data_IF_989269006498
#
_entry.id   IF_989269006498
#
_cell.length_a   1.000
_cell.length_b   1.000
_cell.length_c   1.000
_cell.angle_alpha   90.00
_cell.angle_beta   90.00
_cell.angle_gamma   90.00
#
_symmetry.space_group_name_H-M   'P 1'
#
loop_
_entity.id
_entity.type
_entity.pdbx_description
1 polymer ?
#
# COMPACT_ATOMS: atom_id res chain seq x y z
N UNK A 1 24.26 -41.80 20.59
CA UNK A 1 23.36 -41.23 21.48
C UNK A 1 23.52 -40.28 21.89
N UNK A 2 23.44 -38.79 21.80
CA UNK A 2 23.69 -37.79 22.43
C UNK A 2 21.97 -36.68 23.30
N UNK A 3 21.88 -37.16 24.10
CA UNK A 3 20.81 -36.92 25.56
C UNK A 3 21.23 -35.44 25.31
N UNK A 4 19.98 -34.17 25.77
CA UNK A 4 19.96 -33.18 26.51
C UNK A 4 19.08 -32.03 25.73
N UNK A 5 17.86 -32.40 25.87
CA UNK A 5 16.92 -31.38 26.07
C UNK A 5 16.69 -31.11 27.48
N UNK A 6 17.76 -30.30 27.73
CA UNK A 6 17.39 -29.28 28.67
C UNK A 6 16.52 -28.54 28.84
N UNK A 7 15.44 -28.42 29.60
CA UNK A 7 14.28 -27.69 29.50
C UNK A 7 14.47 -26.05 29.55
N UNK A 8 14.11 -25.37 28.49
CA UNK A 8 14.39 -24.10 28.04
C UNK A 8 13.77 -23.26 29.23
N UNK A 9 13.94 -22.35 30.00
CA UNK A 9 13.11 -21.27 30.84
C UNK A 9 11.98 -21.17 30.45
N UNK A 10 10.81 -20.75 31.13
CA UNK A 10 9.45 -20.63 30.42
C UNK A 10 9.50 -19.18 30.03
N UNK A 11 10.36 -18.49 30.35
CA UNK A 11 10.49 -16.96 30.29
C UNK A 11 11.15 -16.75 28.87
N UNK A 12 12.25 -17.80 28.09
CA UNK A 12 12.69 -17.97 26.85
C UNK A 12 11.96 -18.21 25.88
N UNK A 13 11.09 -19.19 26.16
CA UNK A 13 9.90 -19.89 25.46
C UNK A 13 8.10 -18.47 25.14
N UNK A 14 8.34 -17.61 26.42
CA UNK A 14 7.10 -16.76 26.53
C UNK A 14 7.94 -15.53 25.36
N UNK A 15 9.11 -15.48 25.60
CA UNK A 15 9.95 -14.02 24.43
C UNK A 15 10.03 -14.69 22.88
N UNK A 16 10.09 -16.10 22.80
CA UNK A 16 10.02 -16.75 21.43
C UNK A 16 8.12 -16.80 21.24
N UNK A 17 7.38 -17.22 22.02
CA UNK A 17 6.17 -17.35 21.53
C UNK A 17 5.72 -15.68 21.29
N UNK A 18 6.24 -14.47 21.95
CA UNK A 18 5.99 -13.06 21.67
C UNK A 18 6.84 -12.75 20.34
N UNK A 19 8.17 -13.09 20.37
CA UNK A 19 9.00 -12.88 18.61
C UNK A 19 8.64 -13.45 17.53
N UNK A 20 7.84 -14.97 17.75
CA UNK A 20 6.61 -15.57 16.84
C UNK A 20 5.72 -15.14 16.57
N UNK A 21 5.11 -14.61 17.78
CA UNK A 21 3.51 -13.51 17.42
C UNK A 21 4.11 -12.08 16.46
N UNK A 22 5.46 -11.67 16.81
CA UNK A 22 5.43 -9.78 16.20
C UNK A 22 5.97 -10.79 15.13
N UNK A 23 6.94 -11.55 14.47
CA UNK A 23 7.17 -12.59 13.04
C UNK A 23 5.58 -12.92 12.27
N UNK A 24 4.90 -13.34 13.01
CA UNK A 24 3.52 -14.12 12.35
C UNK A 24 2.91 -12.75 12.19
N UNK A 25 2.53 -11.66 12.83
CA UNK A 25 2.13 -9.97 12.52
C UNK A 25 2.88 -9.76 11.02
N UNK A 26 4.44 -9.80 11.19
CA UNK A 26 4.78 -9.60 10.17
C UNK A 26 4.63 -10.25 8.79
N UNK A 27 4.33 -11.44 8.92
CA UNK A 27 4.08 -12.46 8.08
C UNK A 27 2.57 -12.82 7.62
N UNK A 28 1.78 -11.64 8.19
CA UNK A 28 0.38 -11.32 7.67
C UNK A 28 0.57 -10.05 6.47
N UNK A 29 1.47 -10.56 5.39
CA UNK A 29 1.27 -10.03 4.40
C UNK A 29 0.06 -8.99 3.68
N UNK A 30 -0.16 -7.94 3.90
CA UNK A 30 -1.40 -7.36 3.13
C UNK A 30 -1.58 -7.68 2.58
N UNK A 31 -2.76 -7.54 2.03
CA UNK A 31 -3.50 -8.03 0.27
C UNK A 31 -2.84 -7.33 -0.73
N UNK A 32 -2.81 -6.17 -0.11
CA UNK A 32 -2.08 -5.17 -1.53
C UNK A 32 -0.54 -5.84 -1.50
N UNK A 33 0.07 -6.27 -0.67
CA UNK A 33 1.71 -6.58 -0.69
C UNK A 33 1.59 -7.93 -1.76
N UNK A 34 0.61 -8.83 -1.62
CA UNK A 34 0.54 -9.94 -2.34
C UNK A 34 0.54 -9.27 -4.26
N UNK A 35 0.06 -8.73 -4.34
CA UNK A 35 -0.08 -7.77 -5.56
C UNK A 35 1.25 -7.68 -6.51
N UNK A 36 1.89 -7.04 -5.65
CA UNK A 36 3.38 -7.13 -6.18
C UNK A 36 3.94 -8.46 -6.64
N UNK A 37 4.16 -9.25 -5.52
CA UNK A 37 4.85 -10.42 -5.92
C UNK A 37 4.48 -11.36 -6.51
N UNK A 38 3.15 -11.10 -8.04
CA UNK A 38 2.42 -12.25 -8.64
C UNK A 38 3.03 -11.40 -10.13
N UNK A 39 3.78 -9.94 -9.89
CA UNK A 39 4.56 -9.69 -11.11
C UNK A 39 4.95 -10.81 -11.64
N UNK A 40 4.65 -11.49 -12.39
CA UNK A 40 5.72 -12.25 -13.29
C UNK A 40 6.63 -12.16 -14.28
N UNK A 41 6.77 -12.61 -15.26
CA UNK A 41 7.92 -12.18 -16.18
C UNK A 41 7.72 -11.33 -17.21
N UNK A 42 6.59 -10.60 -16.54
CA UNK A 42 6.13 -9.07 -17.71
C UNK A 42 6.03 -7.83 -17.43
N UNK A 43 6.94 -7.28 -17.98
CA UNK A 43 7.12 -5.76 -17.79
C UNK A 43 5.95 -4.94 -18.10
N UNK A 44 5.90 -3.69 -17.42
CA UNK A 44 4.96 -2.34 -18.14
C UNK A 44 5.12 -2.46 -19.45
N UNK A 45 4.28 -1.87 -20.20
CA UNK A 45 4.74 -1.19 -21.76
C UNK A 45 5.08 -0.01 -21.37
N UNK A 46 5.27 0.68 -22.25
CA UNK A 46 5.75 2.41 -22.29
C UNK A 46 4.56 3.04 -22.20
N UNK A 47 3.58 2.74 -22.94
CA UNK A 47 2.36 3.82 -22.81
C UNK A 47 1.88 3.68 -21.19
N UNK A 48 1.97 2.53 -20.59
CA UNK A 48 1.68 2.49 -19.21
C UNK A 48 2.18 2.66 -18.39
N UNK A 49 3.86 3.47 -18.47
CA UNK A 49 4.69 3.85 -17.29
C UNK A 49 4.58 5.33 -17.69
N UNK A 50 4.10 6.01 -19.05
CA UNK A 50 3.37 7.25 -19.44
C UNK A 50 2.29 7.79 -18.74
N UNK A 51 1.50 6.87 -18.46
CA UNK A 51 0.12 7.24 -17.48
C UNK A 51 0.38 7.32 -16.46
N UNK A 52 1.51 7.25 -15.78
CA UNK A 52 1.51 6.78 -14.73
C UNK A 52 2.22 8.77 -13.90
N UNK A 53 2.53 9.25 -15.14
CA UNK A 53 2.90 10.99 -14.82
C UNK A 53 2.16 11.72 -14.82
N UNK A 54 0.97 11.18 -15.34
CA UNK A 54 -0.55 12.08 -15.84
C UNK A 54 -1.22 12.17 -14.65
N UNK A 55 -1.53 11.45 -13.44
CA UNK A 55 -1.97 11.72 -12.05
C UNK A 55 -1.61 10.85 -11.40
N UNK A 56 -1.77 10.52 -10.10
CA UNK A 56 -1.19 9.93 -9.03
C UNK A 56 -2.63 8.85 -8.81
N UNK A 57 -3.90 8.76 -9.18
CA UNK A 57 -4.57 8.25 -8.99
C UNK A 57 -4.26 7.40 -10.59
N UNK A 58 -4.47 7.35 -11.28
CA UNK A 58 -3.37 6.70 -12.58
C UNK A 58 -2.07 5.43 -12.26
N UNK A 59 -1.24 6.02 -11.25
CA UNK A 59 -0.38 5.71 -11.09
C UNK A 59 -0.90 3.97 -9.97
N UNK A 60 -1.64 5.04 -8.80
CA UNK A 60 -2.30 3.95 -7.95
C UNK A 60 -2.99 2.96 -8.38
N UNK A 61 -3.73 2.94 -9.99
CA UNK A 61 -5.07 2.10 -10.49
C UNK A 61 -3.86 1.62 -11.25
N UNK A 62 -2.75 1.04 -11.58
CA UNK A 62 -1.83 0.66 -12.33
C UNK A 62 -1.30 -0.52 -11.30
N UNK A 63 -1.55 -2.02 -11.60
CA UNK A 63 -0.79 -2.81 -10.88
C UNK A 63 0.26 -2.59 -10.62
N UNK A 64 1.15 -2.76 -11.99
CA UNK A 64 2.57 -2.25 -11.82
C UNK A 64 3.03 -0.63 -11.11
N UNK A 65 1.95 0.36 -11.42
CA UNK A 65 2.44 1.79 -11.32
C UNK A 65 2.57 1.56 -9.72
N UNK A 66 1.73 0.55 -8.79
CA UNK A 66 1.71 0.33 -7.87
C UNK A 66 2.70 0.05 -6.82
N UNK A 67 3.24 -1.42 -7.71
CA UNK A 67 4.13 -2.34 -7.09
C UNK A 67 5.11 -1.14 -7.11
N UNK A 68 5.51 -0.38 -8.22
CA UNK A 68 6.98 0.71 -8.51
C UNK A 68 6.87 1.86 -7.12
N UNK A 69 5.72 2.32 -7.39
CA UNK A 69 5.78 2.96 -5.71
C UNK A 69 6.07 2.83 -5.15
N UNK A 70 4.82 1.38 -4.45
CA UNK A 70 5.23 0.89 -2.83
C UNK A 70 6.70 0.84 -2.60
N UNK A 71 7.95 0.17 -3.62
CA UNK A 71 8.98 -0.23 -3.44
C UNK A 71 9.54 0.87 -3.01
N UNK A 72 9.09 2.06 -4.00
CA UNK A 72 9.76 3.22 -3.56
C UNK A 72 9.60 4.07 -2.15
N UNK A 73 8.26 3.87 -1.99
CA UNK A 73 7.64 4.34 -0.51
C UNK A 73 8.74 3.28 0.37
N UNK A 74 9.13 2.19 0.03
CA UNK A 74 10.07 1.21 0.92
C UNK A 74 11.24 1.92 1.07
N UNK A 75 11.69 1.92 0.02
CA UNK A 75 13.17 2.55 0.18
C UNK A 75 13.43 4.14 0.48
N UNK A 76 12.01 4.87 1.15
CA UNK A 76 12.46 5.91 1.87
C UNK A 76 11.66 5.65 3.40
N UNK A 77 11.36 4.76 3.28
CA UNK A 77 10.69 4.18 4.96
C UNK A 77 9.44 4.94 5.23
N UNK A 78 8.57 5.06 3.78
CA UNK A 78 7.51 5.63 4.13
C UNK A 78 6.16 5.31 3.76
N UNK A 79 6.32 3.24 3.76
CA UNK A 79 5.58 2.75 3.04
C UNK A 79 3.95 2.67 4.09
N UNK A 80 4.18 2.79 5.30
CA UNK A 80 3.08 2.88 6.00
C UNK A 80 2.25 4.44 5.43
N UNK A 81 2.12 4.85 4.77
CA UNK A 81 1.16 5.68 3.91
C UNK A 81 0.55 4.92 3.13
N UNK A 82 1.07 4.45 2.57
CA UNK A 82 0.39 3.92 1.07
C UNK A 82 -0.60 2.28 1.91
N UNK A 83 -0.12 1.78 2.91
CA UNK A 83 -0.62 0.73 3.58
C UNK A 83 -1.85 1.46 4.30
N UNK A 84 -1.78 2.08 4.96
CA UNK A 84 -2.76 2.73 5.78
C UNK A 84 -3.95 3.25 4.45
N UNK A 85 -3.64 4.04 3.55
CA UNK A 85 -5.08 4.43 2.46
C UNK A 85 -5.54 2.68 1.62
N UNK A 86 -4.91 2.19 1.51
CA UNK A 86 -5.51 0.70 1.15
C UNK A 86 -6.44 0.00 2.48
N UNK A 87 -5.46 -0.44 3.66
CA UNK A 87 -6.54 -0.40 4.60
C UNK A 87 -7.91 0.43 4.48
N UNK A 88 -7.85 1.81 4.79
CA UNK A 88 -9.21 2.54 4.57
C UNK A 88 -10.16 2.38 3.63
N UNK A 89 -9.34 1.80 2.57
CA UNK A 89 -10.07 1.20 1.16
C UNK A 89 -11.07 0.31 1.16
N UNK A 90 -10.42 -0.74 1.62
CA UNK A 90 -10.66 -2.08 2.22
C UNK A 90 -11.83 -1.56 3.56
N UNK A 91 -11.71 -1.15 4.62
CA UNK A 91 -12.54 -0.43 5.56
C UNK A 91 -14.02 -0.06 4.91
N UNK A 92 -13.75 0.88 3.67
CA UNK A 92 -14.66 1.18 3.52
C UNK A 92 -16.09 0.48 2.63
N UNK A 93 -15.12 -0.51 2.39
CA UNK A 93 -15.96 -1.26 1.72
C UNK A 93 -16.35 -2.69 2.60
N UNK A 94 -16.56 -2.23 3.65
CA UNK A 94 -16.66 -3.54 4.65
C UNK A 94 -18.64 -3.73 4.82
N UNK A 95 -19.34 -4.30 4.80
CA UNK A 95 -20.52 -4.25 5.14
C UNK A 95 -21.23 -5.33 5.97
N UNK A 96 -19.77 -5.73 6.68
CA UNK A 96 -20.79 -5.98 8.11
C UNK A 96 -20.24 -5.90 9.00
N UNK A 97 -21.22 -5.14 10.12
CA UNK A 97 -20.72 -4.80 11.07
C UNK A 97 -19.81 -4.96 11.90
N UNK A 98 -20.03 -5.74 12.57
CA UNK A 98 -18.84 -6.53 13.57
C UNK A 98 -17.35 -6.47 12.97
N UNK A 99 -17.27 -6.88 11.86
CA UNK A 99 -16.08 -7.06 10.79
C UNK A 99 -15.29 -5.36 10.82
N UNK A 100 -16.11 -4.37 10.55
CA UNK A 100 -16.17 -3.27 10.48
C UNK A 100 -15.90 -2.52 11.88
N UNK A 101 -16.40 -2.57 13.02
CA UNK A 101 -15.92 -2.40 14.45
C UNK A 101 -14.37 -2.67 14.54
N UNK A 102 -13.97 -4.35 14.47
CA UNK A 102 -12.84 -5.08 14.05
C UNK A 102 -11.48 -3.99 13.71
N UNK A 103 -12.32 -4.24 12.25
CA UNK A 103 -11.51 -3.54 11.21
C UNK A 103 -11.05 -1.86 11.52
N UNK A 104 -11.80 -1.14 12.25
CA UNK A 104 -11.82 0.08 12.94
C UNK A 104 -10.85 0.22 13.99
N UNK A 105 -10.59 -0.53 14.74
CA UNK A 105 -9.94 -0.76 15.81
C UNK A 105 -8.54 -1.13 15.38
N UNK A 106 -8.32 -2.34 14.59
CA UNK A 106 -7.06 -1.99 14.06
C UNK A 106 -6.38 -1.52 13.07
N UNK A 107 -7.21 -0.79 12.31
CA UNK A 107 -6.42 -0.03 11.86
C UNK A 107 -5.94 1.50 12.72
N UNK A 108 -6.91 1.56 13.86
CA UNK A 108 -6.52 3.22 14.51
C UNK A 108 -4.99 2.37 15.51
N UNK A 109 -4.80 1.51 16.09
CA UNK A 109 -3.89 0.90 16.79
C UNK A 109 -2.70 0.53 15.59
N UNK A 110 -2.85 0.25 13.90
CA UNK A 110 -1.74 0.04 13.60
C UNK A 110 -1.00 1.09 12.76
N UNK A 111 -2.02 2.46 12.64
CA UNK A 111 -1.36 3.36 12.19
C UNK A 111 -1.66 5.35 12.88
N UNK A 112 -2.62 5.30 13.69
CA UNK A 112 -3.22 6.52 13.96
C UNK A 112 -2.81 6.76 15.64
N UNK A 113 -3.17 5.77 15.94
CA UNK A 113 -2.45 6.20 17.93
C UNK A 113 -1.06 6.77 18.08
N UNK A 114 -0.61 7.00 18.33
CA UNK A 114 0.35 7.82 19.00
C UNK A 114 1.82 6.75 19.34
N UNK A 115 1.26 5.72 19.66
CA UNK A 115 2.13 4.83 19.45
C UNK A 115 1.99 3.82 18.69
N UNK A 116 1.35 3.74 17.62
CA UNK A 116 1.10 3.03 16.54
C UNK A 116 2.89 2.68 16.14
N UNK A 117 2.69 1.20 15.74
CA UNK A 117 4.15 0.80 15.21
C UNK A 117 4.30 1.04 13.55
N UNK A 118 3.12 1.91 12.90
CA UNK A 118 3.04 2.36 11.30
C UNK A 118 2.32 3.79 11.80
N UNK A 119 2.85 4.51 13.10
CA UNK A 119 1.68 5.57 12.82
C UNK A 119 2.04 6.55 11.48
N UNK A 120 1.14 7.11 11.24
CA UNK A 120 0.89 8.09 9.84
C UNK A 120 1.37 9.71 10.00
N UNK A 121 1.73 10.07 9.25
CA UNK A 121 1.83 11.28 9.38
C UNK A 121 0.45 12.65 9.43
N UNK A 122 -0.22 12.79 10.27
CA UNK A 122 -1.11 13.38 10.66
C UNK A 122 -1.56 14.01 11.46
N UNK A 123 -1.79 15.59 11.41
CA UNK A 123 -2.18 16.89 12.34
C UNK A 123 -2.91 15.84 13.71
N UNK A 124 -2.94 16.73 14.55
CA UNK A 124 -3.88 16.39 15.87
C UNK A 124 -5.04 16.29 16.05
N UNK A 125 -5.87 17.68 15.20
CA UNK A 125 -7.08 17.57 15.07
C UNK A 125 -7.62 16.16 14.12
N UNK A 126 -6.86 15.94 12.99
CA UNK A 126 -7.41 14.77 12.01
C UNK A 126 -7.04 13.58 13.15
N UNK A 127 -6.06 13.15 14.29
CA UNK A 127 -6.54 12.39 14.90
C UNK A 127 -7.11 12.48 15.50
N UNK A 128 -7.78 13.16 16.63
CA UNK A 128 -8.90 13.51 17.59
C UNK A 128 -10.17 12.94 16.78
N UNK A 129 -10.29 13.25 15.71
CA UNK A 129 -11.82 13.48 14.86
C UNK A 129 -11.69 12.13 14.54
N UNK A 130 -10.76 11.52 14.48
CA UNK A 130 -10.50 9.86 13.95
C UNK A 130 -10.98 8.90 15.03
N UNK A 131 -10.70 9.55 16.07
CA UNK A 131 -10.37 8.75 17.67
C UNK A 131 -11.93 8.95 18.12
N UNK A 132 -12.93 9.99 17.58
CA UNK A 132 -14.11 10.49 18.42
C UNK A 132 -15.00 9.58 16.75
N UNK A 133 -14.27 9.26 15.55
CA UNK A 133 -15.47 8.30 14.74
C UNK A 133 -15.20 6.89 15.29
N UNK A 134 -14.36 6.87 15.90
CA UNK A 134 -14.48 5.22 16.77
C UNK A 134 -15.54 4.71 17.46
N UNK A 135 -15.92 5.88 18.24
CA UNK A 135 -17.17 5.43 19.32
C UNK A 135 -18.58 5.11 18.87
N UNK A 136 -18.45 5.51 17.19
CA UNK A 136 -19.29 4.70 16.60
C UNK A 136 -19.52 4.57 15.00
N UNK A 137 -18.50 3.72 14.60
CA UNK A 137 -17.76 3.43 13.45
C UNK A 137 -18.99 3.01 12.24
N UNK A 138 -18.47 4.01 11.40
CA UNK A 138 -19.26 3.99 10.12
C UNK A 138 -17.78 4.02 9.12
N UNK A 139 -18.54 4.09 8.07
CA UNK A 139 -17.45 3.59 5.97
C UNK A 139 -16.70 4.55 6.30
N UNK A 140 -17.34 6.23 6.93
CA UNK A 140 -16.53 7.10 6.68
C UNK A 140 -15.75 7.35 7.96
N UNK A 141 -15.20 6.73 8.66
CA UNK A 141 -14.72 6.40 10.21
C UNK A 141 -13.10 7.53 9.71
N UNK A 142 -12.67 6.89 8.38
CA UNK A 142 -11.02 7.43 8.64
C UNK A 142 -11.29 8.25 7.22
N UNK A 143 -12.03 9.21 6.46
CA UNK A 143 -11.92 9.79 5.50
C UNK A 143 -11.16 11.42 5.71
N UNK A 144 -11.11 11.72 6.68
CA UNK A 144 -10.30 12.86 6.60
C UNK A 144 -8.56 12.36 7.25
N UNK A 145 -8.61 11.39 7.37
CA UNK A 145 -6.68 10.87 7.90
C UNK A 145 -6.39 10.14 6.34
N UNK A 146 -7.38 9.17 5.58
CA UNK A 146 -7.54 9.16 4.22
C UNK A 146 -6.84 9.95 3.25
N UNK A 147 -7.53 10.88 3.31
CA UNK A 147 -7.40 12.19 2.69
C UNK A 147 -6.14 13.20 3.19
N UNK A 148 -5.78 13.33 3.73
CA UNK A 148 -4.43 13.92 4.67
C UNK A 148 -3.28 13.01 3.79
N UNK A 149 -3.39 11.49 4.32
CA UNK A 149 -1.84 10.71 3.70
C UNK A 149 -2.00 10.34 2.03
N UNK A 150 -3.39 10.72 1.63
CA UNK A 150 -3.77 10.64 0.30
C UNK A 150 -2.48 11.87 -0.59
N UNK A 151 -3.05 12.95 0.22
CA UNK A 151 -2.55 14.22 0.30
C UNK A 151 -0.94 14.51 0.07
N UNK A 152 -0.30 13.89 1.11
CA UNK A 152 0.62 13.76 1.66
C UNK A 152 1.97 12.91 0.37
N UNK A 153 1.24 11.87 0.15
CA UNK A 153 2.21 11.22 -0.81
C UNK A 153 1.84 11.44 -2.39
N UNK A 154 0.46 12.59 -2.71
CA UNK A 154 0.44 13.02 -4.25
C UNK A 154 1.32 14.33 -4.40
N UNK A 155 1.68 14.91 -3.23
CA UNK A 155 2.03 16.36 -3.21
C UNK A 155 3.97 15.93 -2.93
N UNK A 156 3.94 15.31 -1.89
CA UNK A 156 5.67 14.72 -1.76
C UNK A 156 6.02 13.95 -2.92
N UNK A 157 5.61 12.42 -1.94
CA UNK A 157 6.35 11.51 -2.57
C UNK A 157 6.39 11.08 -3.85
N UNK A 158 5.16 11.24 -4.57
CA UNK A 158 4.89 11.04 -6.21
C UNK A 158 5.98 11.59 -7.33
N UNK A 159 5.72 13.06 -6.91
CA UNK A 159 6.42 13.98 -7.78
C UNK A 159 7.99 13.46 -7.49
N UNK A 160 8.66 12.87 -6.46
CA UNK A 160 9.89 12.51 -6.01
C UNK A 160 9.99 11.12 -6.70
N UNK A 161 9.06 10.28 -6.58
CA UNK A 161 9.27 9.06 -7.40
C UNK A 161 8.84 8.74 -8.86
N UNK A 162 8.65 10.26 -9.62
CA UNK A 162 8.59 10.50 -11.01
C UNK A 162 9.79 10.87 -11.79
N UNK A 163 10.90 11.00 -10.69
CA UNK A 163 11.95 12.04 -10.90
C UNK A 163 13.22 11.04 -10.69
N UNK A 164 12.44 9.82 -9.89
CA UNK A 164 13.57 8.99 -9.08
C UNK A 164 14.08 7.94 -10.27
N UNK A 165 15.34 7.58 -9.88
CA UNK A 165 16.31 6.25 -10.98
C UNK A 165 15.20 5.04 -11.06
N UNK A 166 14.53 4.88 -10.26
CA UNK A 166 13.54 3.28 -10.37
C UNK A 166 12.72 3.86 -11.34
N UNK A 167 12.02 5.12 -11.75
CA UNK A 167 11.18 5.39 -12.74
C UNK A 167 11.55 5.61 -14.03
N UNK A 168 12.66 6.38 -14.14
CA UNK A 168 13.59 6.13 -15.06
C UNK A 168 13.78 5.23 -15.72
N UNK A 169 14.66 3.72 -14.94
CA UNK A 169 14.77 2.29 -15.43
C UNK A 169 13.49 1.82 -16.05
N UNK A 170 12.41 2.19 -15.40
CA UNK A 170 11.29 1.50 -15.76
C UNK A 170 11.03 2.14 -17.22
N UNK A 171 10.73 3.63 -17.37
CA UNK A 171 10.77 3.55 -18.84
C UNK A 171 11.64 3.39 -19.65
N UNK A 172 12.52 3.54 -19.79
CA UNK A 172 13.98 2.59 -20.31
C UNK A 172 14.13 1.25 -20.47
N UNK A 173 13.10 0.33 -20.00
CA UNK A 173 12.89 -1.13 -19.84
C UNK A 173 11.92 -1.53 -20.56
N UNK A 174 11.00 -0.05 -20.94
CA UNK A 174 9.40 -0.61 -21.55
C UNK A 174 9.82 -0.78 -23.14
N UNK A 175 8.85 -1.81 -23.28
CA UNK A 175 8.67 -2.03 -24.80
C UNK A 175 7.32 -0.97 -25.57
N UNK A 176 7.58 -0.76 -26.34
CA UNK A 176 6.38 0.45 -27.41
C UNK A 176 5.72 -1.01 -27.38
N UNK A 177 4.40 -0.54 -27.45
CA UNK A 177 3.19 -1.29 -27.81
C UNK A 177 3.11 -2.04 -28.83
N UNK A 178 3.17 -3.10 -29.92
CA UNK A 178 3.03 -4.02 -30.75
C UNK A 178 1.88 -3.90 -30.68
N UNK A 179 0.80 -2.95 -30.93
CA UNK A 179 -0.55 -2.82 -31.31
C UNK A 179 -0.56 -2.40 -32.58
N UNK A 180 -0.73 -3.43 -33.96
CA UNK A 180 -1.31 -2.78 -35.49
C UNK A 180 -2.22 -1.87 -35.41
N UNK A 181 -2.23 -0.66 -35.32
CA UNK A 181 -2.81 0.15 -36.12
C UNK A 181 -3.39 0.27 -37.29
N UNK A 182 -4.92 0.04 -37.32
CA UNK A 182 -5.61 -0.40 -38.77
C UNK A 182 -5.85 1.10 -39.08
N UNK A 183 -4.82 1.61 -40.30
CA UNK A 183 -5.81 2.79 -40.63
C UNK A 183 -6.74 2.48 -41.83
N UNK A 184 -7.76 3.45 -41.47
CA UNK A 184 -8.54 3.09 -42.72
C UNK A 184 -8.19 3.75 -43.74
N UNK A 185 -7.97 2.96 -44.93
CA UNK A 185 -7.63 2.98 -45.95
C UNK A 185 -8.51 4.16 -46.97
N UNK A 186 -8.28 4.95 -46.92
CA UNK A 186 -9.27 5.95 -47.94
C UNK A 186 -9.20 5.71 -49.42
N UNK A 187 -10.16 5.42 -50.04
CA UNK A 187 -10.63 4.89 -51.31
C UNK A 187 -10.28 6.24 -52.30
N UNK A 188 -9.30 6.34 -52.90
CA UNK A 188 -9.00 7.37 -54.40
C UNK A 188 -9.82 6.45 -55.48
N UNK A 189 -11.74 7.12 -55.76
CA UNK A 189 -11.97 6.69 -56.90
C UNK A 189 -11.89 7.64 -57.60
N UNK A 190 -11.13 7.49 -59.08
CA UNK A 190 -10.94 8.03 -60.42
C UNK A 190 -12.75 8.11 -60.62
#
# INVERSE_FOLDING_TARGET
MCKGLVSLPACCLERAKELKARLGILLQKPIWTLSCCKIGKNKPTLEECLKWKESFEKLLSSRYGLCAFTAFLVSEFSEENIAFYFACEDYRRTKCPTKLLTKAQKIYSEFISSEAPREVNIDHETRDITKANLQDPSPSCFDQAQHRIYMLMAKDCYPRFLHSPVYRDLLCQAKPSTKPTNLPHLVKKV
#
